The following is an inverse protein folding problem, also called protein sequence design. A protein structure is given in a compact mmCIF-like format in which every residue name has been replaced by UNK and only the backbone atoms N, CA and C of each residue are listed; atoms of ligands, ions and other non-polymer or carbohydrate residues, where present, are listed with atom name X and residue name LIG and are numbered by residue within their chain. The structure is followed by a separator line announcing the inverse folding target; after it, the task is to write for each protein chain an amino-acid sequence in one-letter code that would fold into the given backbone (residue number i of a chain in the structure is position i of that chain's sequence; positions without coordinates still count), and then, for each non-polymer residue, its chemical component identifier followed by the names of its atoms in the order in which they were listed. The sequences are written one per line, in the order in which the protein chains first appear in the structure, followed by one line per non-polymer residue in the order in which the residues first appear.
data_IF_888383288683
#
_entry.id   IF_888383288683
#
_cell.length_a   1.000
_cell.length_b   1.000
_cell.length_c   1.000
_cell.angle_alpha   90.00
_cell.angle_beta   90.00
_cell.angle_gamma   90.00
#
_symmetry.space_group_name_H-M   'P 1'
#
loop_
_entity.id
_entity.type
_entity.pdbx_description
1 polymer ?
#
# COMPACT_ATOMS: atom_id res chain seq x y z
N UNK A 1 7.25 32.50 -29.73
CA UNK A 1 7.02 31.24 -29.55
C UNK A 1 8.11 30.55 -28.96
N UNK A 2 7.91 31.00 -27.54
CA UNK A 2 8.12 30.26 -26.39
C UNK A 2 8.01 28.86 -26.35
N UNK A 3 8.81 27.85 -26.69
CA UNK A 3 8.58 26.43 -26.32
C UNK A 3 8.23 26.28 -25.01
N UNK A 4 6.96 26.48 -24.46
CA UNK A 4 6.52 26.05 -23.26
C UNK A 4 7.40 24.67 -22.46
N UNK A 5 8.34 24.98 -21.61
CA UNK A 5 9.20 23.85 -20.60
C UNK A 5 7.79 23.23 -20.53
N UNK A 6 8.11 21.87 -21.35
CA UNK A 6 7.68 20.71 -20.18
C UNK A 6 8.11 20.31 -19.33
N UNK A 7 7.33 20.91 -18.13
CA UNK A 7 7.65 21.16 -16.91
C UNK A 7 7.18 19.59 -16.37
N UNK A 8 8.07 18.53 -15.85
CA UNK A 8 7.70 17.39 -15.15
C UNK A 8 7.29 17.44 -13.92
N UNK A 9 6.45 17.30 -13.57
CA UNK A 9 5.92 17.24 -11.88
C UNK A 9 5.39 16.10 -11.50
N UNK A 10 6.32 15.14 -11.08
CA UNK A 10 5.83 13.51 -11.11
C UNK A 10 5.02 13.63 -9.79
N UNK A 11 4.64 12.77 -9.78
CA UNK A 11 4.06 12.40 -8.08
C UNK A 11 4.55 11.17 -7.44
N UNK A 12 5.10 11.07 -6.91
CA UNK A 12 5.78 10.23 -5.89
C UNK A 12 5.55 10.35 -4.29
N UNK A 13 5.25 9.11 -3.92
CA UNK A 13 4.38 8.83 -2.36
C UNK A 13 5.52 7.54 -1.88
N UNK A 14 5.72 7.74 -0.44
CA UNK A 14 6.44 6.32 0.16
C UNK A 14 5.85 6.04 1.29
N UNK A 15 6.28 4.52 1.84
CA UNK A 15 6.25 4.11 3.06
C UNK A 15 7.65 3.69 3.52
N UNK A 16 7.77 3.29 4.86
CA UNK A 16 9.08 3.03 5.30
C UNK A 16 9.28 1.81 5.54
N UNK A 17 10.33 1.01 4.42
CA UNK A 17 10.19 -0.54 4.51
C UNK A 17 11.34 -0.74 5.29
N UNK A 18 12.23 -0.01 6.17
CA UNK A 18 13.47 -0.01 6.57
C UNK A 18 14.03 -1.41 7.62
N UNK A 19 12.62 -1.90 8.41
CA UNK A 19 12.32 -3.22 8.59
C UNK A 19 12.75 -4.47 8.47
N UNK A 20 12.53 -4.69 7.34
CA UNK A 20 12.91 -5.26 5.86
C UNK A 20 13.61 -5.49 5.03
N UNK A 21 14.00 -4.02 4.57
CA UNK A 21 14.73 -3.91 3.59
C UNK A 21 15.97 -2.92 4.24
N UNK A 22 16.74 -2.84 3.02
CA UNK A 22 17.97 -1.95 3.42
C UNK A 22 17.87 -0.51 2.56
N UNK A 23 17.33 0.38 3.68
CA UNK A 23 16.55 1.40 2.57
C UNK A 23 17.37 2.50 2.64
N UNK A 24 18.35 2.70 3.08
CA UNK A 24 19.81 3.30 2.37
C UNK A 24 20.37 2.85 1.75
N UNK A 25 20.08 1.67 1.03
CA UNK A 25 21.44 0.92 0.15
C UNK A 25 21.15 1.21 -1.59
N UNK A 26 20.09 2.42 -1.75
CA UNK A 26 19.75 2.86 -3.09
C UNK A 26 19.52 1.53 -3.78
N UNK A 27 19.27 0.33 -3.58
CA UNK A 27 18.42 -0.93 -4.05
C UNK A 27 17.57 -1.31 -5.06
N UNK A 28 16.91 0.61 -5.33
CA UNK A 28 16.03 0.84 -6.39
C UNK A 28 16.42 1.37 -7.67
N UNK A 29 16.20 0.99 -8.80
CA UNK A 29 16.96 1.49 -10.00
C UNK A 29 16.17 1.81 -11.02
N UNK A 30 16.92 2.82 -12.13
CA UNK A 30 15.71 3.67 -13.08
C UNK A 30 15.54 2.53 -13.81
N UNK A 31 15.95 1.31 -14.14
CA UNK A 31 15.29 0.67 -14.72
C UNK A 31 14.59 -0.26 -14.03
N UNK A 32 14.46 -0.75 -12.54
CA UNK A 32 12.87 -0.92 -12.20
C UNK A 32 11.87 0.08 -12.50
N UNK A 33 11.88 1.43 -12.73
CA UNK A 33 11.08 2.53 -12.49
C UNK A 33 10.49 2.22 -13.71
N UNK A 34 11.47 1.71 -14.93
CA UNK A 34 10.62 1.83 -16.54
C UNK A 34 10.23 0.36 -16.30
N UNK A 35 10.94 -0.33 -16.14
CA UNK A 35 10.13 -2.01 -15.73
C UNK A 35 8.45 -1.82 -15.60
N UNK A 36 8.35 -1.25 -14.38
CA UNK A 36 7.44 -1.09 -13.30
C UNK A 36 6.26 -0.23 -14.60
N UNK A 37 6.47 1.15 -15.39
CA UNK A 37 5.79 1.78 -16.09
C UNK A 37 5.53 0.75 -17.28
N UNK A 38 6.55 0.14 -17.92
CA UNK A 38 6.38 -0.64 -19.32
C UNK A 38 5.17 -1.64 -19.19
N UNK A 39 5.45 -2.07 -17.89
CA UNK A 39 4.39 -3.74 -17.56
C UNK A 39 3.19 -3.35 -17.03
N UNK A 40 2.93 -1.72 -17.02
CA UNK A 40 1.52 -1.49 -16.27
C UNK A 40 0.76 -1.82 -16.64
N UNK A 41 -0.78 -2.47 -16.89
CA UNK A 41 -1.72 -3.16 -17.61
C UNK A 41 -3.02 -2.04 -17.09
N UNK A 42 -3.66 -2.18 -18.42
CA UNK A 42 -5.39 -1.62 -17.61
C UNK A 42 -6.28 -2.18 -17.31
N UNK A 43 -7.27 -1.31 -17.46
CA UNK A 43 -8.51 -1.94 -15.96
C UNK A 43 -9.15 -3.38 -16.52
N UNK A 44 -8.48 -4.31 -17.49
CA UNK A 44 -8.81 -5.17 -17.84
C UNK A 44 -8.39 -6.52 -17.22
N UNK A 45 -7.02 -6.40 -16.17
CA UNK A 45 -6.18 -6.79 -16.20
C UNK A 45 -6.55 -6.78 -14.34
N UNK A 46 -6.42 -8.16 -13.59
CA UNK A 46 -6.24 -8.05 -12.03
C UNK A 46 -5.10 -7.45 -12.12
N UNK A 47 -4.97 -6.37 -10.27
CA UNK A 47 -3.84 -6.03 -9.73
C UNK A 47 -3.91 -6.99 -8.37
N UNK A 48 -2.10 -7.31 -8.83
CA UNK A 48 -1.30 -8.13 -7.98
C UNK A 48 -1.23 -7.27 -6.34
N UNK A 49 -1.63 -8.16 -5.46
CA UNK A 49 -1.69 -7.67 -4.20
C UNK A 49 -0.76 -8.44 -3.05
N UNK A 50 -0.31 -7.95 -1.86
CA UNK A 50 0.52 -8.40 -1.25
C UNK A 50 1.68 -7.90 -1.24
N UNK A 51 3.34 -8.54 -1.02
CA UNK A 51 4.38 -8.12 -0.94
C UNK A 51 4.71 -7.79 -2.83
N UNK A 52 4.30 -6.95 -3.37
CA UNK A 52 4.91 -6.56 -5.13
C UNK A 52 4.83 -5.11 -4.88
N UNK A 53 5.67 -4.60 -6.11
CA UNK A 53 5.95 -3.56 -6.28
C UNK A 53 6.91 -2.58 -4.84
N UNK A 54 6.20 -1.35 -4.68
CA UNK A 54 6.64 -0.85 -3.83
C UNK A 54 6.29 -1.16 -2.45
N UNK A 55 5.94 -2.11 -2.56
CA UNK A 55 5.46 -2.58 -1.03
C UNK A 55 5.68 -3.64 -0.38
N UNK A 56 6.74 -4.52 -1.34
CA UNK A 56 7.63 -5.73 -1.24
C UNK A 56 7.90 -6.14 0.85
N UNK A 57 8.37 -4.97 1.40
CA UNK A 57 9.22 -4.57 2.77
C UNK A 57 7.75 -4.49 3.56
N UNK A 58 6.48 -4.14 3.37
CA UNK A 58 6.02 -3.14 4.54
C UNK A 58 5.47 -4.36 5.38
N UNK A 59 5.16 -3.75 6.24
CA UNK A 59 4.28 -4.31 7.24
C UNK A 59 3.35 -3.53 7.99
N UNK A 60 2.16 -4.06 8.16
CA UNK A 60 1.05 -3.25 9.01
C UNK A 60 0.41 -4.59 9.88
N UNK A 61 0.11 -3.80 11.42
CA UNK A 61 -0.63 -4.64 12.58
C UNK A 61 0.24 -5.83 13.13
N UNK A 62 1.32 -5.14 12.52
CA UNK A 62 2.53 -6.37 12.97
C UNK A 62 2.79 -8.31 12.81
N UNK A 63 1.84 -7.98 11.36
CA UNK A 63 1.93 -8.96 9.52
C UNK A 63 2.59 -8.31 8.47
N UNK A 64 2.45 -9.25 7.71
CA UNK A 64 3.09 -9.23 6.56
C UNK A 64 1.67 -8.36 5.78
N UNK A 65 2.48 -6.68 5.36
CA UNK A 65 1.52 -6.55 4.33
C UNK A 65 1.47 -5.97 3.17
N UNK A 66 1.36 -5.24 2.29
CA UNK A 66 1.82 -4.15 0.82
C UNK A 66 0.23 -4.58 0.57
N UNK A 67 0.57 -4.56 -1.01
CA UNK A 67 -0.62 -3.94 -2.07
C UNK A 67 -2.04 -4.54 -1.58
N UNK A 68 -2.73 -3.49 -1.77
CA UNK A 68 -4.32 -3.68 -1.18
C UNK A 68 -5.02 -3.24 -2.32
N UNK A 69 -6.43 -3.43 -3.14
CA UNK A 69 -7.35 -2.62 -3.68
C UNK A 69 -8.69 -3.07 -3.19
N UNK A 70 -9.05 -2.37 -3.61
CA UNK A 70 -11.02 -2.47 -3.52
C UNK A 70 -11.77 -1.64 -4.54
N UNK A 71 -12.68 -2.20 -5.01
CA UNK A 71 -13.28 -1.08 -5.69
C UNK A 71 -15.19 -1.44 -5.39
N UNK A 72 -15.98 -0.27 -5.44
CA UNK A 72 -17.84 -0.38 -5.17
C UNK A 72 -18.18 0.19 -6.57
N UNK A 73 -18.69 -0.09 -6.77
CA UNK A 73 -20.30 0.47 -7.92
C UNK A 73 -21.17 0.82 -7.20
N UNK A 74 -21.84 2.35 -7.32
CA UNK A 74 -22.59 3.03 -7.10
C UNK A 74 -23.78 2.94 -7.88
N UNK A 75 -24.86 1.47 -7.12
CA UNK A 75 -25.98 1.46 -8.22
C UNK A 75 -26.97 2.71 -8.74
N UNK A 76 -27.17 3.52 -8.06
CA UNK A 76 -27.67 4.89 -8.38
C UNK A 76 -26.97 5.52 -9.07
N UNK A 77 -26.01 5.80 -8.85
CA UNK A 77 -25.23 7.17 -10.20
C UNK A 77 -24.39 6.05 -11.10
N UNK A 78 -24.15 4.87 -11.22
CA UNK A 78 -23.81 4.12 -11.67
C UNK A 78 -22.14 4.85 -12.68
N UNK A 79 -21.37 5.39 -11.34
CA UNK A 79 -20.20 5.58 -10.81
C UNK A 79 -19.58 4.32 -10.26
N UNK A 80 -18.32 4.36 -10.67
CA UNK A 80 -17.29 3.26 -10.19
C UNK A 80 -16.37 3.69 -9.19
N UNK A 81 -16.00 3.64 -7.71
CA UNK A 81 -14.89 4.11 -6.75
C UNK A 81 -13.82 3.00 -7.27
N UNK A 82 -12.66 3.00 -7.10
CA UNK A 82 -11.29 2.36 -7.06
C UNK A 82 -10.63 2.68 -6.36
N UNK A 83 -9.68 1.97 -5.01
CA UNK A 83 -8.97 1.91 -4.53
C UNK A 83 -7.86 1.67 -4.66
N UNK A 84 -6.47 2.33 -4.53
CA UNK A 84 -5.53 1.30 -4.40
C UNK A 84 -5.10 1.70 -3.18
N UNK A 85 -4.27 0.96 -1.99
CA UNK A 85 -3.54 0.91 -0.58
C UNK A 85 -2.18 0.61 -0.80
N UNK A 86 -1.20 1.42 -0.49
CA UNK A 86 0.14 0.79 -0.07
C UNK A 86 -0.03 0.91 1.85
N UNK A 87 -0.12 -0.28 2.04
CA UNK A 87 -0.33 -0.54 3.44
C UNK A 87 1.01 -0.91 4.46
N UNK A 88 1.43 0.20 5.67
CA UNK A 88 2.38 -0.55 6.59
C UNK A 88 2.19 0.57 7.88
N UNK A 89 1.42 -0.10 8.00
CA UNK A 89 1.43 1.22 9.33
C UNK A 89 0.05 0.13 10.94
N UNK A 90 0.28 0.57 12.00
CA UNK A 90 -1.04 0.04 12.95
C UNK A 90 -0.15 -0.64 13.46
N UNK A 91 -0.39 -1.17 15.21
CA UNK A 91 0.15 -1.78 15.63
C UNK A 91 -1.02 -3.36 15.67
N UNK A 92 -0.38 -4.49 16.18
CA UNK A 92 -1.03 -5.69 16.16
C UNK A 92 -2.58 -5.36 16.83
N UNK A 93 -2.59 -4.76 18.07
CA UNK A 93 -3.71 -4.83 19.00
C UNK A 93 -5.00 -4.35 18.47
N UNK A 94 -4.65 -3.38 17.05
CA UNK A 94 -5.84 -2.52 16.38
C UNK A 94 -6.19 -3.05 15.03
N UNK A 95 -5.92 -4.12 14.86
CA UNK A 95 -6.42 -4.52 13.57
C UNK A 95 -8.21 -5.46 13.95
N UNK A 96 -8.79 -4.97 13.55
CA UNK A 96 -9.93 -5.23 13.20
C UNK A 96 -10.99 -5.56 11.84
N UNK A 97 -11.00 -6.71 12.02
CA UNK A 97 -11.44 -7.41 10.55
C UNK A 97 -12.96 -7.76 10.51
N UNK A 98 -14.09 -7.37 9.84
CA UNK A 98 -15.54 -6.72 9.92
C UNK A 98 -15.77 -6.49 11.27
N UNK A 99 -15.32 -5.52 11.86
CA UNK A 99 -16.18 -4.93 13.22
C UNK A 99 -15.63 -6.53 13.88
N UNK A 100 -14.59 -7.17 14.01
CA UNK A 100 -13.74 -7.71 15.11
C UNK A 100 -12.98 -7.49 15.21
N UNK A 101 -12.56 -7.22 16.72
CA UNK A 101 -10.83 -6.80 17.31
C UNK A 101 -9.94 -8.23 17.18
N UNK A 102 -9.85 -8.79 15.85
CA UNK A 102 -8.55 -10.03 15.87
C UNK A 102 -7.57 -9.70 16.35
N UNK A 103 -6.87 -8.75 16.35
CA UNK A 103 -5.38 -8.38 16.87
C UNK A 103 -5.79 -8.48 18.32
N UNK A 104 -6.52 -8.29 19.18
CA UNK A 104 -7.19 -8.51 20.49
C UNK A 104 -7.04 -10.04 20.71
N UNK A 105 -7.74 -10.88 20.15
CA UNK A 105 -8.07 -12.04 20.06
C UNK A 105 -7.01 -13.31 19.99
N UNK A 106 -6.16 -12.32 19.23
CA UNK A 106 -4.72 -13.35 18.41
C UNK A 106 -3.66 -12.88 19.69
N UNK A 107 -3.60 -11.68 20.40
CA UNK A 107 -2.95 -11.58 21.48
C UNK A 107 -2.73 -12.47 22.57
N UNK A 108 -4.44 -12.59 22.67
CA UNK A 108 -5.11 -13.36 24.33
C UNK A 108 -4.34 -14.74 24.00
N UNK A 109 -3.95 -15.54 22.67
CA UNK A 109 -3.45 -16.73 22.09
C UNK A 109 -2.32 -17.02 22.24
N UNK A 110 -1.67 -15.83 21.60
CA UNK A 110 0.13 -15.98 21.33
C UNK A 110 0.25 -15.61 22.86
N UNK A 111 1.02 -16.64 23.84
CA UNK A 111 1.61 -16.68 24.50
C UNK A 111 3.04 -16.11 24.83
N UNK A 112 3.40 -15.55 24.00
CA UNK A 112 4.93 -15.55 23.34
C UNK A 112 5.39 -13.96 23.51
N UNK A 113 6.69 -14.22 24.47
CA UNK A 113 7.60 -12.70 24.62
C UNK A 113 8.11 -12.10 23.01
N UNK A 114 7.80 -12.26 21.87
CA UNK A 114 7.80 -11.97 20.66
C UNK A 114 8.50 -9.98 20.40
N UNK A 115 8.87 -9.60 20.04
CA UNK A 115 9.40 -8.39 20.30
C UNK A 115 8.97 -7.67 18.61
N UNK A 116 7.79 -7.42 18.51
CA UNK A 116 7.26 -6.49 17.21
C UNK A 116 7.09 -5.14 18.17
N UNK A 117 7.63 -4.51 17.83
CA UNK A 117 7.20 -3.06 18.28
C UNK A 117 5.86 -2.93 18.42
N UNK A 118 5.44 -3.10 19.55
CA UNK A 118 3.66 -2.28 19.74
C UNK A 118 3.94 -0.88 19.82
N UNK A 119 4.74 -0.63 18.86
CA UNK A 119 4.83 1.54 18.58
C UNK A 119 3.49 1.55 17.41
N UNK A 120 2.98 2.38 17.47
CA UNK A 120 2.00 2.84 16.69
C UNK A 120 2.66 3.77 15.62
N UNK A 121 3.31 3.26 14.91
CA UNK A 121 4.19 3.69 14.11
C UNK A 121 4.08 3.31 12.32
N UNK A 122 4.11 4.27 11.62
CA UNK A 122 4.10 3.81 10.28
C UNK A 122 3.65 4.32 9.25
N UNK A 123 3.34 4.26 8.01
CA UNK A 123 2.86 5.21 6.71
C UNK A 123 1.48 4.19 6.05
N UNK A 124 0.56 4.48 5.69
CA UNK A 124 -0.26 4.37 4.43
C UNK A 124 -0.45 5.51 3.00
N UNK A 125 -0.15 4.82 2.08
CA UNK A 125 -0.88 5.74 0.89
C UNK A 125 -2.02 5.14 0.65
N UNK A 126 -2.89 6.03 -0.09
CA UNK A 126 -4.41 5.37 -0.79
C UNK A 126 -4.54 6.41 -1.73
N UNK A 127 -4.67 5.27 -2.89
CA UNK A 127 -4.94 6.31 -3.97
C UNK A 127 -6.68 5.91 -4.24
N UNK A 128 -7.72 7.11 -4.54
CA UNK A 128 -8.77 6.82 -4.76
C UNK A 128 -8.77 7.33 -6.24
N UNK A 129 -9.54 7.07 -7.35
CA UNK A 129 -9.97 6.87 -8.22
C UNK A 129 -11.24 6.60 -8.81
N UNK A 130 -12.25 7.58 -9.87
CA UNK A 130 -13.31 7.46 -9.91
C UNK A 130 -13.68 7.97 -11.43
N UNK A 131 -14.98 7.68 -11.88
CA UNK A 131 -15.08 7.43 -13.19
C UNK A 131 -16.10 8.79 -12.89
N UNK A 132 -16.74 9.05 -11.74
CA UNK A 132 -17.42 10.17 -12.05
C UNK A 132 -17.10 11.37 -12.18
N UNK A 133 -17.68 12.35 -12.71
CA UNK A 133 -17.02 14.11 -13.04
C UNK A 133 -17.18 14.65 -12.06
#
# INVERSE_FOLDING_TARGET
MVHMLDLSLPIVAETYDGYLNDINGFHVKEEHVFEALNNAKGSDSLIQEGNVGGETGMISFGFKAGTGTSSRKIEGLNYTIGVLVQSNFGCKKQLIIVGVSVGEELLKIEQTNASIPDEDVGSIIVIVATDAP
#
